data_IF_202409825375
#
_entry.id   IF_202409825375
#
_cell.length_a   1.000
_cell.length_b   1.000
_cell.length_c   1.000
_cell.angle_alpha   90.00
_cell.angle_beta   90.00
_cell.angle_gamma   90.00
#
_symmetry.space_group_name_H-M   'P 1'
#
loop_
_entity.id
_entity.type
_entity.pdbx_description
1 polymer ?
#
# COMPACT_ATOMS: atom_id res chain seq x y z
N UNK A 1 15.78 18.38 -25.65
CA UNK A 1 15.47 17.30 -25.11
C UNK A 1 16.17 15.84 -25.34
N UNK A 2 16.84 15.17 -24.87
CA UNK A 2 16.77 14.05 -25.12
C UNK A 2 15.90 12.54 -25.57
N UNK A 3 16.16 12.13 -26.74
CA UNK A 3 15.01 11.71 -27.11
C UNK A 3 15.02 10.19 -26.62
N UNK A 4 14.31 10.07 -25.03
CA UNK A 4 14.41 8.99 -25.10
C UNK A 4 13.79 7.98 -25.84
N UNK A 5 14.31 6.54 -25.91
CA UNK A 5 13.60 4.95 -26.82
C UNK A 5 12.36 4.66 -26.68
N UNK A 6 11.70 4.73 -27.20
CA UNK A 6 9.91 4.23 -27.13
C UNK A 6 10.15 3.12 -25.76
N UNK A 7 11.26 2.07 -26.38
CA UNK A 7 11.39 0.83 -25.10
C UNK A 7 11.64 1.52 -23.91
N UNK A 8 12.73 2.42 -23.63
CA UNK A 8 12.84 3.00 -22.22
C UNK A 8 11.94 3.85 -21.64
N UNK A 9 11.18 4.54 -22.49
CA UNK A 9 9.89 5.36 -21.77
C UNK A 9 8.64 4.41 -21.08
N UNK A 10 8.93 3.18 -21.80
CA UNK A 10 7.91 2.39 -21.35
C UNK A 10 7.55 1.49 -20.27
N UNK A 11 9.69 1.43 -20.00
CA UNK A 11 10.22 0.23 -19.14
C UNK A 11 9.96 1.58 -17.68
N UNK A 12 10.50 2.79 -18.07
CA UNK A 12 10.18 3.90 -17.05
C UNK A 12 9.27 4.20 -16.56
N UNK A 13 7.92 3.77 -17.27
CA UNK A 13 6.40 4.20 -17.08
C UNK A 13 6.07 3.15 -15.71
N UNK A 14 6.29 1.45 -16.30
CA UNK A 14 6.00 0.25 -15.83
C UNK A 14 6.52 0.41 -14.08
N UNK A 15 8.54 1.42 -14.39
CA UNK A 15 8.69 0.97 -12.79
C UNK A 15 7.95 2.36 -11.94
N UNK A 16 7.72 3.60 -12.80
CA UNK A 16 6.80 4.34 -11.71
C UNK A 16 5.45 3.78 -11.39
N UNK A 17 4.38 3.26 -11.87
CA UNK A 17 3.51 2.43 -11.70
C UNK A 17 3.84 1.30 -10.44
N UNK A 18 4.31 0.54 -10.86
CA UNK A 18 4.90 -0.25 -9.35
C UNK A 18 6.02 0.34 -8.33
N UNK A 19 6.35 1.28 -8.31
CA UNK A 19 6.81 2.44 -7.29
C UNK A 19 5.79 2.98 -6.46
N UNK A 20 4.57 3.18 -7.39
CA UNK A 20 3.19 3.96 -6.44
C UNK A 20 2.95 3.22 -5.73
N UNK A 21 2.85 1.89 -6.49
CA UNK A 21 1.86 0.74 -5.73
C UNK A 21 2.50 0.04 -4.35
N UNK A 22 4.00 0.02 -4.88
CA UNK A 22 4.99 -0.17 -3.67
C UNK A 22 4.87 0.55 -2.28
N UNK A 23 4.69 2.15 -2.42
CA UNK A 23 4.52 3.09 -1.24
C UNK A 23 3.47 3.27 -1.28
N UNK A 24 2.15 3.24 -1.89
CA UNK A 24 0.92 2.86 -1.25
C UNK A 24 0.35 2.34 -0.59
N UNK A 25 0.55 1.05 -0.72
CA UNK A 25 0.53 -0.51 -0.44
C UNK A 25 1.27 -0.81 0.85
N UNK A 26 3.11 -0.62 0.60
CA UNK A 26 3.56 -0.61 1.44
C UNK A 26 4.00 -0.12 2.88
N UNK A 27 3.18 1.45 2.74
CA UNK A 27 3.91 2.62 3.91
C UNK A 27 3.13 1.74 5.29
N UNK A 28 2.09 1.84 4.95
CA UNK A 28 0.76 1.84 6.19
C UNK A 28 0.93 0.03 6.90
N UNK A 29 1.88 -0.76 6.28
CA UNK A 29 2.30 -2.48 6.82
C UNK A 29 3.72 -1.68 7.38
N UNK A 30 4.73 -1.15 6.79
CA UNK A 30 6.06 -1.08 7.19
C UNK A 30 5.95 -0.03 8.82
N UNK A 31 4.88 1.08 8.34
CA UNK A 31 4.81 1.71 9.74
C UNK A 31 4.40 1.25 10.95
N UNK A 32 3.48 0.24 10.54
CA UNK A 32 2.49 -0.66 11.44
C UNK A 32 3.69 -1.82 12.20
N UNK A 33 4.45 -2.30 11.01
CA UNK A 33 5.73 -3.17 11.75
C UNK A 33 6.68 -2.75 12.60
N UNK A 34 6.83 -1.24 12.73
CA UNK A 34 7.40 -0.27 13.03
C UNK A 34 7.62 -0.24 14.16
N UNK A 35 5.99 0.30 14.22
CA UNK A 35 5.57 0.79 16.00
C UNK A 35 5.03 -0.49 16.76
N UNK A 36 4.92 -1.82 16.31
CA UNK A 36 4.95 -3.37 16.94
C UNK A 36 5.94 -3.81 17.22
N UNK A 37 7.10 -3.43 16.65
CA UNK A 37 8.64 -3.93 16.88
C UNK A 37 9.39 -2.82 17.75
N UNK A 38 9.03 -1.77 17.47
CA UNK A 38 9.53 -0.87 18.94
C UNK A 38 8.98 -0.65 20.14
N UNK A 39 7.91 -0.46 20.04
CA UNK A 39 6.79 -0.50 21.01
C UNK A 39 6.84 1.48 21.64
N UNK A 40 6.04 1.48 22.47
CA UNK A 40 5.94 3.02 22.62
C UNK A 40 7.24 2.99 23.90
N UNK A 41 6.79 1.98 24.48
CA UNK A 41 8.01 1.74 26.26
C UNK A 41 8.57 0.48 26.00
N UNK A 42 9.87 0.05 26.62
CA UNK A 42 9.99 -0.96 26.78
C UNK A 42 9.49 -1.58 28.59
N UNK A 43 8.93 -2.47 27.59
CA UNK A 43 7.88 -3.43 28.66
C UNK A 43 6.44 -3.58 28.36
N UNK A 44 6.12 -2.69 27.64
CA UNK A 44 4.39 -2.93 27.09
C UNK A 44 4.47 -4.29 26.32
N UNK A 45 3.11 -5.47 26.73
CA UNK A 45 2.99 -6.58 26.29
C UNK A 45 2.70 -6.37 25.30
N UNK A 46 2.83 -7.30 23.94
CA UNK A 46 3.29 -7.43 22.49
C UNK A 46 1.38 -7.56 22.53
N UNK A 47 1.44 -6.28 21.08
CA UNK A 47 0.33 -6.01 20.76
C UNK A 47 -0.85 -7.61 20.14
N UNK A 48 -1.99 -7.63 21.18
CA UNK A 48 -2.79 -8.48 20.92
C UNK A 48 -3.72 -8.88 19.87
N UNK A 49 -3.82 -9.64 19.05
CA UNK A 49 -4.16 -9.57 18.00
C UNK A 49 -5.89 -9.47 17.92
N UNK A 50 -6.36 -9.75 18.84
CA UNK A 50 -8.01 -9.25 19.54
C UNK A 50 -8.21 -8.00 19.29
N UNK A 51 -7.18 -7.05 19.50
CA UNK A 51 -7.37 -5.62 19.85
C UNK A 51 -7.24 -4.30 18.71
N UNK A 52 -7.16 -5.28 17.23
CA UNK A 52 -6.51 -4.94 16.15
C UNK A 52 -7.39 -5.31 15.27
N UNK A 53 -8.55 -6.61 15.81
CA UNK A 53 -9.45 -7.34 15.12
C UNK A 53 -10.15 -6.18 14.17
N UNK A 54 -10.66 -4.64 14.76
CA UNK A 54 -11.05 -3.91 14.51
C UNK A 54 -10.39 -3.11 13.48
N UNK A 55 -9.55 -3.04 13.49
CA UNK A 55 -8.32 -2.25 13.01
C UNK A 55 -8.01 -3.06 11.40
N UNK A 56 -8.01 -4.12 11.43
CA UNK A 56 -7.48 -5.20 10.39
C UNK A 56 -9.45 -5.31 9.58
N UNK A 57 -10.62 -5.30 9.92
CA UNK A 57 -11.72 -5.06 9.35
C UNK A 57 -11.64 -3.79 8.56
N UNK A 58 -10.94 -2.79 9.28
CA UNK A 58 -11.07 -1.47 8.71
C UNK A 58 -10.13 -1.79 7.47
N UNK A 59 -8.79 -2.33 7.70
CA UNK A 59 -8.10 -2.11 6.53
C UNK A 59 -8.37 -2.75 5.61
N UNK A 60 -9.18 -4.23 6.09
CA UNK A 60 -9.82 -4.74 4.47
C UNK A 60 -10.87 -4.40 3.83
N UNK A 61 -11.77 -3.20 4.78
CA UNK A 61 -12.77 -2.28 4.19
C UNK A 61 -12.42 -1.59 2.98
N UNK A 62 -11.39 -0.79 3.69
CA UNK A 62 -10.28 0.14 2.79
C UNK A 62 -10.07 -0.48 1.57
N UNK A 63 -9.50 -1.93 2.02
CA UNK A 63 -8.98 -2.57 0.83
C UNK A 63 -9.72 -2.98 -0.59
N UNK A 64 -10.82 -3.23 -0.01
CA UNK A 64 -12.17 -3.97 -0.62
C UNK A 64 -12.42 -2.65 -1.49
N UNK A 65 -12.72 -1.22 -1.27
CA UNK A 65 -13.15 -0.26 -1.58
C UNK A 65 -12.28 0.61 -2.32
N UNK A 66 -11.16 0.30 -2.34
CA UNK A 66 -9.78 0.28 -3.23
C UNK A 66 -10.12 -0.57 -4.71
N UNK A 67 -9.96 -1.25 -4.00
CA UNK A 67 -9.90 -2.55 -5.34
C UNK A 67 -11.36 -2.36 -5.82
N UNK A 68 -12.02 -1.99 -5.13
CA UNK A 68 -13.71 -1.70 -5.99
C UNK A 68 -13.99 -0.53 -6.76
N UNK A 69 -12.95 0.49 -6.27
CA UNK A 69 -12.90 1.72 -7.16
C UNK A 69 -11.89 1.66 -8.16
N UNK A 70 -10.62 0.53 -7.73
CA UNK A 70 -9.66 0.61 -9.52
C UNK A 70 -10.42 -0.22 -10.16
N UNK A 71 -11.09 -1.50 -9.73
CA UNK A 71 -12.03 -2.20 -11.59
C UNK A 71 -13.28 -1.70 -12.09
N UNK A 72 -13.54 -0.47 -10.79
CA UNK A 72 -14.87 0.79 -11.58
C UNK A 72 -14.04 1.22 -12.57
N UNK A 73 -12.77 2.42 -11.97
CA UNK A 73 -12.52 3.22 -13.13
C UNK A 73 -11.93 2.49 -14.72
N UNK A 74 -11.52 1.41 -14.41
CA UNK A 74 -11.11 0.26 -15.18
C UNK A 74 -12.26 0.27 -16.26
N UNK A 75 -13.35 -0.34 -16.27
CA UNK A 75 -14.67 -0.32 -16.67
C UNK A 75 -14.73 1.46 -17.68
N UNK A 76 -15.26 2.33 -16.80
CA UNK A 76 -14.86 3.42 -17.28
C UNK A 76 -13.89 4.03 -18.65
N UNK A 77 -13.09 3.78 -18.21
CA UNK A 77 -11.34 4.09 -19.23
C UNK A 77 -11.34 2.83 -20.63
N UNK A 78 -12.47 1.66 -20.90
CA UNK A 78 -12.26 0.68 -21.50
C UNK A 78 -13.63 1.22 -22.88
#
# INVERSE_FOLDING_TARGET
MPKLSKETKQRLQQVFQCGQFAIRWGFIPTILYLGFKRGADPGMPEPTVLRYSSMLIFIASIIRHALFTSDWLWQITS
#
